data_IF_903713725265
#
_entry.id   IF_903713725265
#
_cell.length_a   1.000
_cell.length_b   1.000
_cell.length_c   1.000
_cell.angle_alpha   90.00
_cell.angle_beta   90.00
_cell.angle_gamma   90.00
#
_symmetry.space_group_name_H-M   'P 1'
#
loop_
_entity.id
_entity.type
_entity.pdbx_description
1 polymer ?
#
# COMPACT_ATOMS: atom_id res chain seq x y z
N UNK A 1 -1.75 19.77 1.24
CA UNK A 1 -1.09 19.38 0.00
C UNK A 1 -0.85 19.82 -1.22
N UNK A 2 -1.79 20.02 -1.65
CA UNK A 2 -2.39 20.12 -3.05
C UNK A 2 -1.90 22.11 -3.11
N UNK A 3 -1.97 23.02 -2.35
CA UNK A 3 -1.65 24.15 -2.19
C UNK A 3 -0.10 24.01 -2.09
N UNK A 4 0.62 23.46 -0.93
CA UNK A 4 2.21 23.08 -1.19
C UNK A 4 2.69 22.32 -2.07
N UNK A 5 2.04 21.72 -3.26
CA UNK A 5 2.43 21.09 -4.04
C UNK A 5 2.96 23.06 -5.23
N UNK A 6 1.15 23.75 -5.10
CA UNK A 6 1.68 24.94 -6.23
C UNK A 6 2.67 26.06 -5.64
N UNK A 7 3.02 25.83 -4.63
CA UNK A 7 4.36 26.15 -3.83
C UNK A 7 5.60 26.20 -4.31
N UNK A 8 5.38 24.68 -4.40
CA UNK A 8 6.83 23.99 -4.59
C UNK A 8 7.18 24.21 -6.52
N UNK A 9 5.85 24.31 -7.27
CA UNK A 9 6.06 24.49 -8.70
C UNK A 9 6.38 25.94 -8.53
N UNK A 10 6.21 27.08 -7.98
CA UNK A 10 5.95 28.40 -8.20
C UNK A 10 7.75 28.78 -7.60
N UNK A 11 8.29 28.24 -6.26
CA UNK A 11 9.99 28.09 -6.06
C UNK A 11 10.69 27.45 -7.16
N UNK A 12 9.91 26.18 -7.67
CA UNK A 12 10.99 25.24 -8.82
C UNK A 12 10.71 24.91 -10.00
N UNK A 13 10.29 26.08 -10.48
CA UNK A 13 9.41 25.98 -12.55
C UNK A 13 9.98 24.17 -12.94
N UNK A 14 9.31 23.65 -13.26
CA UNK A 14 9.50 22.57 -14.49
C UNK A 14 8.43 22.70 -15.85
N UNK A 15 9.07 22.00 -16.93
CA UNK A 15 8.28 22.01 -18.02
C UNK A 15 7.32 21.06 -17.24
N UNK A 16 5.89 21.35 -18.07
CA UNK A 16 4.94 20.19 -18.12
C UNK A 16 5.00 19.49 -19.22
N UNK A 17 5.47 19.32 -19.95
CA UNK A 17 5.54 18.58 -21.05
C UNK A 17 5.85 17.13 -20.53
N UNK A 18 5.02 16.08 -21.19
CA UNK A 18 4.98 14.65 -21.02
C UNK A 18 6.12 13.97 -22.02
N UNK A 19 6.45 14.84 -22.93
CA UNK A 19 7.24 14.67 -24.25
C UNK A 19 8.01 15.66 -25.01
N UNK A 20 9.09 15.82 -24.78
CA UNK A 20 9.65 17.14 -25.27
C UNK A 20 10.77 17.53 -24.83
N UNK A 21 12.04 17.48 -25.25
CA UNK A 21 13.44 17.74 -24.87
C UNK A 21 13.43 19.00 -25.29
N UNK A 22 12.46 19.83 -25.13
CA UNK A 22 13.39 21.73 -25.49
C UNK A 22 13.08 22.25 -23.85
N UNK A 23 12.86 21.18 -23.23
CA UNK A 23 13.18 22.39 -21.76
C UNK A 23 14.35 21.78 -20.78
N UNK A 24 15.15 22.58 -20.62
CA UNK A 24 16.33 22.07 -19.35
C UNK A 24 16.00 21.29 -18.42
N UNK A 25 14.59 21.40 -17.82
CA UNK A 25 14.44 20.51 -16.87
C UNK A 25 12.57 19.89 -17.01
N UNK A 26 12.69 18.45 -16.90
CA UNK A 26 11.62 18.31 -16.59
C UNK A 26 11.42 17.70 -15.47
N UNK A 27 10.14 17.17 -15.22
CA UNK A 27 9.32 16.73 -13.67
C UNK A 27 8.04 17.22 -13.43
N UNK A 28 6.83 17.49 -14.63
CA UNK A 28 5.71 17.81 -14.26
C UNK A 28 4.55 16.51 -14.13
N UNK A 29 5.42 15.47 -14.29
CA UNK A 29 4.56 14.08 -13.89
C UNK A 29 3.84 14.25 -12.91
N UNK A 30 4.85 14.64 -11.65
CA UNK A 30 4.44 14.27 -10.02
C UNK A 30 3.36 15.65 -10.14
N UNK A 31 3.07 16.97 -10.52
CA UNK A 31 2.40 17.94 -10.46
C UNK A 31 1.17 17.34 -11.27
N UNK A 32 1.48 16.76 -12.22
CA UNK A 32 -0.06 16.17 -13.00
C UNK A 32 -0.63 14.94 -12.20
N UNK A 33 0.20 14.75 -11.13
CA UNK A 33 -0.27 13.49 -10.31
C UNK A 33 -1.10 13.99 -9.19
N UNK A 34 -0.50 15.08 -8.40
CA UNK A 34 -1.16 16.16 -7.50
C UNK A 34 -2.59 16.33 -8.34
N UNK A 35 -2.51 17.36 -9.23
CA UNK A 35 -3.77 17.54 -9.74
C UNK A 35 -4.71 16.56 -10.01
N UNK A 36 -4.44 15.39 -10.68
CA UNK A 36 -5.08 14.28 -10.71
C UNK A 36 -6.08 13.51 -9.14
N UNK A 37 -4.75 13.33 -8.40
CA UNK A 37 -5.51 12.79 -7.44
C UNK A 37 -6.41 13.76 -6.52
N UNK A 38 -6.30 15.06 -6.23
CA UNK A 38 -6.89 16.01 -6.09
C UNK A 38 -7.99 16.28 -6.71
N UNK A 39 -8.53 16.46 -7.96
CA UNK A 39 -9.45 16.32 -8.51
C UNK A 39 -10.65 15.07 -8.18
N UNK A 40 -10.10 14.00 -8.19
CA UNK A 40 -10.82 12.59 -8.49
C UNK A 40 -10.82 12.74 -6.36
N UNK A 41 -10.13 12.89 -5.60
CA UNK A 41 -10.90 13.04 -4.21
C UNK A 41 -11.85 14.04 -4.43
N UNK A 42 -12.20 15.26 -4.62
CA UNK A 42 -13.00 16.16 -4.57
C UNK A 42 -14.08 15.49 -5.51
N UNK A 43 -14.00 15.06 -6.90
CA UNK A 43 -14.93 14.41 -7.31
C UNK A 43 -15.97 13.41 -6.70
N UNK A 44 -15.00 12.01 -6.33
CA UNK A 44 -15.56 11.48 -5.29
C UNK A 44 -16.11 11.71 -4.13
N UNK A 45 -15.72 12.84 -3.22
CA UNK A 45 -16.39 13.53 -2.13
C UNK A 45 -17.12 14.40 -2.37
N UNK A 46 -17.65 14.69 -3.31
CA UNK A 46 -18.67 15.57 -3.63
C UNK A 46 -20.16 14.78 -4.34
N UNK A 47 -19.41 13.78 -5.07
CA UNK A 47 -20.67 13.31 -5.62
C UNK A 47 -21.92 12.30 -4.85
N UNK A 48 -23.18 13.25 -4.30
CA UNK A 48 -24.49 12.73 -3.89
C UNK A 48 -24.71 11.41 -4.23
N UNK A 49 -24.38 10.46 -3.39
CA UNK A 49 -24.27 9.22 -3.46
C UNK A 49 -25.21 8.66 -2.71
N UNK A 50 -26.59 8.58 -2.97
CA UNK A 50 -27.40 7.17 -2.04
C UNK A 50 -26.66 5.70 -1.93
N UNK A 51 -27.09 5.40 -0.85
CA UNK A 51 -26.78 4.37 -0.09
C UNK A 51 -27.10 2.92 -1.60
N UNK A 52 -28.17 3.10 -2.10
CA UNK A 52 -28.43 2.01 -3.04
C UNK A 52 -27.54 2.03 -3.81
N UNK A 53 -27.15 3.75 -4.68
CA UNK A 53 -26.13 3.90 -5.75
C UNK A 53 -24.87 3.42 -5.27
N UNK A 54 -24.52 3.66 -4.13
CA UNK A 54 -23.29 3.07 -3.44
C UNK A 54 -23.08 1.26 -4.12
N UNK A 55 -24.30 0.69 -3.29
CA UNK A 55 -24.34 -0.62 -2.98
C UNK A 55 -24.19 -0.88 -4.65
N UNK A 56 -24.72 -0.80 -5.46
CA UNK A 56 -24.84 -1.01 -6.88
C UNK A 56 -23.47 -0.63 -7.45
N UNK A 57 -23.36 0.46 -7.43
CA UNK A 57 -21.45 0.28 -7.25
C UNK A 57 -20.46 -0.38 -6.99
N UNK A 58 -20.29 -0.57 -5.79
CA UNK A 58 -19.38 -1.61 -4.94
C UNK A 58 -19.46 -3.12 -5.54
N UNK A 59 -20.82 -3.35 -5.97
CA UNK A 59 -21.12 -4.81 -6.32
C UNK A 59 -20.20 -4.97 -7.69
N UNK A 60 -20.42 -4.20 -8.48
CA UNK A 60 -20.03 -4.29 -10.28
C UNK A 60 -18.50 -3.39 -9.72
N UNK A 61 -18.20 -3.19 -8.93
CA UNK A 61 -16.67 -2.70 -8.60
C UNK A 61 -15.82 -4.08 -8.28
N UNK A 62 -16.47 -4.80 -7.21
CA UNK A 62 -16.27 -5.70 -6.64
C UNK A 62 -15.60 -7.20 -7.25
N UNK A 63 -17.04 -7.13 -8.75
CA UNK A 63 -17.24 -8.06 -9.61
C UNK A 63 -16.01 -8.02 -10.48
N UNK A 64 -15.56 -6.47 -11.06
CA UNK A 64 -15.26 -6.05 -12.06
C UNK A 64 -13.16 -6.73 -11.21
N UNK A 65 -12.99 -6.42 -10.23
CA UNK A 65 -11.60 -6.55 -9.27
C UNK A 65 -11.42 -8.18 -9.37
N UNK A 66 -12.37 -8.89 -9.14
CA UNK A 66 -12.31 -10.20 -9.34
C UNK A 66 -12.22 -10.99 -9.89
N UNK A 67 -13.10 -10.58 -11.49
CA UNK A 67 -12.55 -10.75 -12.73
C UNK A 67 -11.43 -10.44 -13.36
N UNK A 68 -10.50 -9.14 -13.00
CA UNK A 68 -9.20 -8.86 -13.38
C UNK A 68 -8.38 -9.45 -12.97
N UNK A 69 -8.76 -10.18 -11.52
CA UNK A 69 -7.48 -10.64 -10.79
C UNK A 69 -7.79 -12.60 -11.77
N UNK A 70 -8.94 -12.79 -11.21
CA UNK A 70 -9.11 -14.23 -12.54
C UNK A 70 -8.27 -13.75 -13.90
N UNK A 71 -8.87 -12.96 -14.40
CA UNK A 71 -8.16 -12.59 -16.24
C UNK A 71 -6.41 -12.67 -16.04
N UNK A 72 -5.74 -11.50 -14.82
CA UNK A 72 -4.50 -12.14 -14.70
C UNK A 72 -4.20 -13.16 -14.49
N UNK A 73 -4.25 -13.98 -13.81
CA UNK A 73 -3.78 -14.98 -13.60
C UNK A 73 -3.63 -16.04 -14.84
N UNK A 74 -5.01 -16.02 -15.44
CA UNK A 74 -4.80 -16.88 -16.57
C UNK A 74 -3.78 -16.37 -17.92
N UNK A 75 -3.68 -15.10 -17.82
CA UNK A 75 -2.91 -14.30 -18.85
C UNK A 75 -1.20 -14.60 -18.59
N UNK A 76 -1.22 -14.44 -17.31
CA UNK A 76 0.17 -14.94 -16.89
C UNK A 76 0.18 -16.61 -16.77
N UNK A 77 -0.57 -17.35 -16.56
CA UNK A 77 -0.29 -18.87 -16.95
C UNK A 77 -0.10 -19.48 -18.22
N UNK A 78 -1.03 -18.37 -19.36
CA UNK A 78 -0.81 -18.49 -20.95
C UNK A 78 0.48 -17.84 -21.34
N UNK A 79 1.38 -17.43 -20.72
CA UNK A 79 2.32 -16.82 -20.88
C UNK A 79 2.17 -15.40 -21.25
N UNK A 80 1.11 -14.62 -21.64
CA UNK A 80 1.02 -13.17 -22.19
C UNK A 80 1.15 -12.24 -21.02
N UNK A 81 2.49 -12.24 -21.34
CA UNK A 81 2.98 -10.42 -20.52
C UNK A 81 2.52 -9.46 -21.06
N UNK A 82 1.22 -9.14 -20.26
CA UNK A 82 1.23 -7.72 -20.65
C UNK A 82 2.77 -6.84 -20.44
N UNK A 83 2.87 -5.87 -21.51
CA UNK A 83 4.40 -4.41 -21.31
C UNK A 83 5.27 -5.08 -21.07
N UNK A 84 5.93 -5.91 -21.44
CA UNK A 84 7.84 -6.01 -20.68
C UNK A 84 8.12 -5.18 -20.44
N UNK A 85 8.28 -4.85 -19.31
CA UNK A 85 9.61 -3.77 -18.56
C UNK A 85 10.70 -4.88 -19.16
N UNK A 86 11.31 -3.77 -20.14
CA UNK A 86 12.75 -4.56 -20.43
C UNK A 86 13.73 -4.51 -19.07
N UNK A 87 13.80 -4.00 -17.83
CA UNK A 87 13.97 -4.22 -16.46
C UNK A 87 13.40 -5.48 -15.29
N UNK A 88 11.95 -5.68 -15.86
CA UNK A 88 11.70 -7.05 -15.76
C UNK A 88 11.54 -8.05 -16.32
N UNK A 89 12.27 -8.13 -17.74
CA UNK A 89 13.15 -9.31 -18.26
C UNK A 89 14.64 -9.63 -17.60
N UNK A 90 15.21 -8.63 -16.76
CA UNK A 90 16.65 -8.51 -16.47
C UNK A 90 16.31 -9.49 -15.05
N UNK A 91 15.01 -8.70 -14.51
CA UNK A 91 15.14 -9.50 -12.90
C UNK A 91 14.11 -10.60 -13.25
N UNK A 92 12.96 -11.33 -13.60
CA UNK A 92 12.80 -12.29 -14.13
C UNK A 92 13.66 -13.60 -14.55
N UNK A 93 14.97 -13.00 -15.22
CA UNK A 93 16.09 -14.33 -15.30
C UNK A 93 16.69 -14.44 -13.74
N UNK A 94 16.47 -14.03 -13.04
CA UNK A 94 17.60 -13.85 -11.42
C UNK A 94 16.56 -13.96 -10.44
N UNK A 95 15.43 -14.13 -10.80
CA UNK A 95 14.27 -13.78 -9.25
C UNK A 95 13.20 -14.49 -10.01
N UNK A 96 12.44 -15.40 -9.62
CA UNK A 96 11.23 -16.06 -9.79
C UNK A 96 9.89 -15.45 -8.50
N UNK A 97 10.14 -14.21 -9.02
CA UNK A 97 8.64 -13.06 -8.29
C UNK A 97 7.42 -13.42 -8.88
N UNK A 98 6.00 -13.92 -8.17
CA UNK A 98 4.90 -14.23 -8.85
C UNK A 98 3.79 -13.36 -8.01
N UNK A 99 4.10 -12.34 -9.20
CA UNK A 99 3.18 -11.03 -8.87
C UNK A 99 1.60 -11.52 -8.47
N UNK A 100 1.63 -12.50 -9.60
CA UNK A 100 0.06 -13.13 -9.60
C UNK A 100 -0.66 -13.63 -8.22
N UNK A 101 0.57 -14.16 -7.30
CA UNK A 101 -0.34 -15.00 -5.85
C UNK A 101 -0.27 -13.43 -5.54
N UNK A 102 0.56 -12.37 -4.94
CA UNK A 102 -0.16 -11.21 -4.35
C UNK A 102 -1.38 -10.83 -4.37
N UNK A 103 -2.13 -10.58 -5.32
CA UNK A 103 -3.15 -10.25 -5.81
C UNK A 103 -4.21 -11.65 -4.93
N UNK A 104 -3.90 -13.24 -5.40
CA UNK A 104 -4.89 -13.59 -4.42
C UNK A 104 -4.51 -14.19 -3.02
N UNK A 105 -3.73 -14.03 -2.72
CA UNK A 105 -3.35 -13.61 -1.36
C UNK A 105 -3.67 -12.17 -0.78
N UNK A 106 -3.43 -11.39 -1.17
CA UNK A 106 -4.33 -10.39 -0.55
C UNK A 106 -6.14 -10.48 -0.41
N UNK A 107 -6.57 -10.41 -1.56
CA UNK A 107 -8.05 -10.83 -1.81
C UNK A 107 -8.35 -12.26 -0.88
N UNK A 108 -7.73 -13.57 -0.76
CA UNK A 108 -8.00 -14.33 0.01
C UNK A 108 -8.33 -14.02 1.51
N UNK A 109 -7.35 -12.94 1.80
CA UNK A 109 -7.08 -12.75 3.33
C UNK A 109 -8.66 -11.83 3.34
N UNK A 110 -8.88 -11.21 2.57
CA UNK A 110 -9.70 -10.15 2.69
C UNK A 110 -10.97 -11.17 3.01
N UNK A 111 -11.18 -11.80 1.97
CA UNK A 111 -12.56 -12.30 1.80
C UNK A 111 -12.62 -13.29 2.92
N UNK A 112 -11.66 -14.17 3.39
CA UNK A 112 -11.71 -15.18 4.40
C UNK A 112 -11.97 -14.06 6.05
N UNK A 113 -10.64 -14.25 5.97
CA UNK A 113 -10.58 -13.19 7.39
C UNK A 113 -11.66 -12.21 7.34
N UNK A 114 -12.16 -11.17 6.55
CA UNK A 114 -12.93 -9.85 6.68
C UNK A 114 -14.23 -10.37 6.82
N UNK A 115 -14.71 -11.59 6.27
CA UNK A 115 -15.69 -11.94 6.62
C UNK A 115 -16.47 -13.09 7.58
N UNK A 116 -15.24 -13.56 8.04
CA UNK A 116 -15.47 -14.56 9.39
C UNK A 116 -14.50 -14.15 10.49
N UNK A 117 -15.26 -14.46 11.75
CA UNK A 117 -14.81 -14.03 12.94
C UNK A 117 -13.42 -14.83 12.75
N UNK A 118 -12.63 -14.78 14.10
CA UNK A 118 -11.23 -15.76 14.08
C UNK A 118 -11.34 -16.91 14.83
N UNK A 119 -12.99 -17.19 15.58
CA UNK A 119 -13.31 -18.11 15.90
C UNK A 119 -13.49 -19.28 15.14
N UNK A 120 -14.28 -18.61 13.53
CA UNK A 120 -14.55 -20.06 12.64
C UNK A 120 -13.47 -19.76 11.58
N UNK A 121 -12.66 -18.93 11.67
CA UNK A 121 -11.48 -19.20 10.71
C UNK A 121 -10.79 -20.59 11.20
N UNK A 122 -10.71 -21.23 12.42
CA UNK A 122 -10.33 -22.56 13.38
C UNK A 122 -11.29 -23.22 13.23
N UNK A 123 -12.67 -23.05 13.67
CA UNK A 123 -13.74 -23.96 13.29
C UNK A 123 -13.97 -24.86 11.67
N UNK A 124 -13.91 -23.99 10.95
CA UNK A 124 -14.20 -24.61 9.85
C UNK A 124 -13.60 -24.85 8.73
N UNK A 125 -12.98 -26.18 8.02
CA UNK A 125 -12.25 -26.74 7.53
C UNK A 125 -11.42 -25.76 6.29
N UNK A 126 -12.64 -25.75 5.67
CA UNK A 126 -12.62 -24.56 4.60
C UNK A 126 -12.16 -23.04 4.30
N UNK A 127 -12.59 -22.85 5.43
CA UNK A 127 -11.97 -21.38 5.86
C UNK A 127 -10.23 -21.48 6.09
N UNK A 128 -10.30 -22.26 7.13
CA UNK A 128 -8.52 -22.56 7.98
C UNK A 128 -7.96 -23.06 6.35
N UNK A 129 -8.45 -23.67 5.52
CA UNK A 129 -7.62 -24.23 4.37
C UNK A 129 -6.87 -22.85 3.67
N UNK A 130 -8.18 -22.21 3.55
CA UNK A 130 -7.96 -21.20 2.39
C UNK A 130 -7.55 -19.72 2.75
N UNK A 131 -7.56 -19.52 4.10
CA UNK A 131 -6.59 -18.80 4.79
C UNK A 131 -5.02 -18.60 4.72
N UNK A 132 -4.77 -20.24 5.03
CA UNK A 132 -3.53 -21.07 4.77
C UNK A 132 -2.72 -20.79 3.35
N UNK A 133 -3.68 -21.14 2.65
CA UNK A 133 -3.11 -21.07 1.04
C UNK A 133 -2.99 -19.23 0.43
N UNK A 134 -3.94 -18.36 1.21
CA UNK A 134 -3.79 -17.03 1.09
C UNK A 134 -2.68 -16.54 1.71
N UNK A 135 -2.09 -16.80 2.61
CA UNK A 135 -0.79 -16.51 3.10
C UNK A 135 0.28 -17.46 2.95
N UNK A 136 0.11 -18.59 2.22
CA UNK A 136 1.18 -19.09 1.29
C UNK A 136 1.38 -18.46 0.31
N UNK A 137 0.73 -18.30 -0.51
CA UNK A 137 0.47 -17.23 -1.93
C UNK A 137 1.34 -16.12 -1.57
N UNK A 138 0.62 -15.25 -0.51
CA UNK A 138 1.77 -14.05 -0.01
C UNK A 138 3.50 -14.30 -0.03
N UNK A 139 3.86 -15.39 0.80
CA UNK A 139 5.09 -16.24 0.65
C UNK A 139 5.77 -16.06 -0.16
N UNK A 140 5.25 -16.91 -1.88
CA UNK A 140 5.47 -17.60 -2.80
C UNK A 140 5.88 -16.43 -3.56
N UNK A 141 4.94 -15.25 -3.12
CA UNK A 141 5.48 -14.18 -4.25
C UNK A 141 6.25 -13.38 -4.30
N UNK A 142 7.79 -13.85 -3.12
CA UNK A 142 8.80 -13.50 -3.05
C UNK A 142 9.01 -11.82 -2.51
N UNK A 143 7.80 -10.98 -2.70
CA UNK A 143 8.15 -9.78 -2.36
C UNK A 143 8.16 -9.20 -0.93
N UNK A 144 9.25 -8.77 -0.51
CA UNK A 144 9.07 -8.48 1.29
C UNK A 144 7.77 -7.26 1.61
N UNK A 145 7.95 -6.60 0.70
CA UNK A 145 6.96 -5.29 0.72
C UNK A 145 5.56 -5.85 0.87
N UNK A 146 5.22 -6.51 -0.02
CA UNK A 146 3.75 -7.44 -0.14
C UNK A 146 3.48 -8.17 1.31
N UNK A 147 4.23 -8.84 2.30
CA UNK A 147 4.05 -9.34 3.25
C UNK A 147 4.27 -8.24 4.45
N UNK A 148 5.03 -7.32 4.70
CA UNK A 148 5.05 -5.93 5.20
C UNK A 148 3.42 -5.33 5.04
N UNK A 149 3.35 -5.04 3.80
CA UNK A 149 2.33 -4.21 3.83
C UNK A 149 0.79 -5.39 4.22
N UNK A 150 0.87 -6.36 4.12
CA UNK A 150 -0.37 -7.24 4.41
C UNK A 150 -0.44 -7.56 5.95
N UNK A 151 0.80 -7.48 6.49
CA UNK A 151 0.65 -7.71 8.13
C UNK A 151 0.46 -6.64 8.78
N UNK A 152 0.22 -4.67 7.98
CA UNK A 152 -0.17 -3.78 8.69
C UNK A 152 -1.90 -3.38 8.24
N UNK A 153 -2.45 -4.78 6.78
CA UNK A 153 -3.75 -4.83 6.86
C UNK A 153 -4.15 -5.48 7.88
N UNK A 154 -4.06 -6.91 7.84
CA UNK A 154 -4.79 -8.09 8.89
C UNK A 154 -4.48 -7.40 10.27
N UNK A 155 -3.20 -6.67 11.06
CA UNK A 155 -2.88 -5.76 11.91
C UNK A 155 -4.55 -4.61 11.79
N UNK A 156 -4.65 -4.23 10.99
CA UNK A 156 -5.69 -2.90 10.99
C UNK A 156 -6.77 -3.68 11.25
N UNK A 157 -7.27 -5.09 10.77
CA UNK A 157 -8.48 -5.51 10.57
C UNK A 157 -8.33 -6.48 11.68
N UNK A 158 -7.85 -6.74 12.55
CA UNK A 158 -7.54 -7.56 13.83
C UNK A 158 -7.93 -6.22 14.91
N UNK A 159 -7.70 -4.87 14.36
CA UNK A 159 -8.42 -4.11 15.77
C UNK A 159 -9.58 -3.01 15.24
N UNK A 160 -9.96 -3.45 14.05
CA UNK A 160 -11.45 -2.83 13.47
C UNK A 160 -12.51 -4.17 14.08
N UNK A 161 -11.84 -5.34 14.08
CA UNK A 161 -12.89 -6.69 14.32
C UNK A 161 -12.83 -6.50 16.34
N UNK A 162 -11.70 -6.09 16.71
CA UNK A 162 -11.63 -6.04 18.07
C UNK A 162 -10.73 -7.98 18.26
N UNK A 163 -10.24 -8.05 17.76
CA UNK A 163 -9.93 -9.42 17.91
C UNK A 163 -8.33 -9.62 17.98
N UNK A 164 -7.55 -8.84 18.13
CA UNK A 164 -6.16 -7.97 18.04
C UNK A 164 -5.07 -9.03 19.14
N UNK A 165 -6.13 -9.24 20.34
CA UNK A 165 -5.45 -10.49 21.43
C UNK A 165 -5.02 -11.50 20.43
N UNK A 166 -5.93 -12.68 20.10
CA UNK A 166 -6.25 -13.56 19.25
C UNK A 166 -5.21 -13.60 18.30
N UNK A 167 -5.09 -12.64 17.24
CA UNK A 167 -4.33 -12.08 16.24
C UNK A 167 -2.52 -11.68 16.54
N UNK A 168 -2.46 -11.69 18.01
CA UNK A 168 -0.76 -11.46 18.73
C UNK A 168 -0.74 -12.95 19.08
N UNK A 169 -1.07 -13.43 19.88
CA UNK A 169 -1.14 -15.05 19.96
C UNK A 169 -0.71 -15.89 18.83
N UNK A 170 -1.83 -15.84 17.78
CA UNK A 170 -1.36 -16.58 16.42
C UNK A 170 -0.17 -15.88 15.80
N UNK A 171 -0.03 -14.98 15.61
CA UNK A 171 1.53 -14.24 15.16
C UNK A 171 2.41 -14.48 15.89
N UNK A 172 2.51 -14.21 17.05
CA UNK A 172 3.88 -14.98 17.96
C UNK A 172 3.80 -16.95 18.05
N UNK A 173 2.96 -17.37 17.90
CA UNK A 173 2.85 -19.07 17.59
C UNK A 173 3.38 -19.37 16.27
N UNK A 174 3.03 -18.35 15.46
CA UNK A 174 3.59 -18.67 13.80
C UNK A 174 5.13 -18.37 13.86
N UNK A 175 5.36 -17.39 14.50
CA UNK A 175 6.48 -16.73 14.31
C UNK A 175 7.76 -17.86 15.44
N UNK A 176 7.10 -18.18 16.66
CA UNK A 176 8.22 -19.33 17.10
C UNK A 176 8.17 -20.73 16.25
N UNK A 177 7.16 -21.08 15.66
CA UNK A 177 7.04 -22.21 14.89
C UNK A 177 8.16 -22.06 13.94
N UNK A 178 8.31 -20.83 13.14
CA UNK A 178 9.32 -20.45 12.15
C UNK A 178 10.34 -20.37 12.65
N UNK A 179 10.84 -19.57 13.85
CA UNK A 179 11.85 -19.95 14.27
C UNK A 179 12.79 -21.31 14.66
N UNK A 180 11.96 -21.88 15.21
CA UNK A 180 11.72 -23.42 15.65
C UNK A 180 12.59 -24.45 13.93
N UNK A 181 11.27 -23.82 12.80
CA UNK A 181 11.79 -24.84 11.33
C UNK A 181 13.14 -24.34 10.94
N UNK A 182 13.35 -22.74 11.03
CA UNK A 182 14.84 -22.42 10.92
C UNK A 182 15.81 -22.81 11.91
N UNK A 183 15.96 -23.11 13.18
CA UNK A 183 16.64 -23.75 13.98
C UNK A 183 17.11 -25.49 13.35
N UNK A 184 16.34 -25.88 12.70
CA UNK A 184 16.40 -27.45 12.37
C UNK A 184 16.49 -27.60 11.03
N UNK A 185 16.94 -25.92 9.93
CA UNK A 185 17.39 -25.89 8.81
C UNK A 185 16.47 -26.45 7.42
N UNK A 186 15.03 -26.22 8.49
CA UNK A 186 13.80 -26.70 7.40
C UNK A 186 13.46 -25.76 6.70
N UNK A 187 13.65 -24.30 7.05
CA UNK A 187 13.47 -23.38 6.10
C UNK A 187 14.24 -23.03 5.13
N UNK A 188 15.80 -23.76 4.92
CA UNK A 188 16.17 -23.34 3.80
C UNK A 188 16.07 -24.56 2.49
N UNK A 189 14.74 -25.07 2.82
CA UNK A 189 14.67 -26.24 1.95
C UNK A 189 13.11 -25.37 1.32
N UNK A 190 13.01 -24.60 1.95
CA UNK A 190 11.44 -23.76 1.09
C UNK A 190 12.05 -23.17 -0.23
N UNK A 191 10.72 -22.67 -1.14
CA UNK A 191 11.31 -21.97 -2.15
C UNK A 191 12.04 -21.07 -2.03
N UNK A 192 13.11 -20.34 -3.19
CA UNK A 192 13.89 -19.21 -3.12
C UNK A 192 12.39 -17.64 -2.63
N UNK A 193 11.36 -17.68 -3.14
CA UNK A 193 10.55 -16.62 -2.97
C UNK A 193 9.94 -16.54 -1.83
N UNK A 194 9.65 -18.01 -0.55
CA UNK A 194 9.00 -18.01 0.14
C UNK A 194 10.51 -17.75 1.54
N UNK A 195 11.24 -17.99 1.50
CA UNK A 195 12.74 -17.53 2.26
C UNK A 195 12.92 -16.33 2.49
N UNK A 196 13.31 -15.79 0.59
CA UNK A 196 13.43 -14.30 0.66
C UNK A 196 12.49 -13.28 1.69
N UNK A 197 10.91 -13.62 1.40
CA UNK A 197 9.78 -13.29 2.46
C UNK A 197 10.09 -13.10 3.56
N UNK A 198 10.88 -14.26 4.52
CA UNK A 198 10.98 -14.52 5.67
C UNK A 198 12.31 -13.92 6.23
N UNK A 199 13.29 -13.59 4.87
CA UNK A 199 14.12 -12.81 5.68
C UNK A 199 14.40 -11.74 6.33
N UNK A 200 13.15 -11.32 6.01
CA UNK A 200 13.00 -9.75 7.02
C UNK A 200 12.71 -10.08 8.44
N UNK A 201 12.16 -11.17 9.12
CA UNK A 201 11.91 -11.96 9.91
C UNK A 201 13.02 -11.94 10.84
N UNK A 202 13.35 -11.34 12.10
CA UNK A 202 14.67 -11.69 13.01
C UNK A 202 15.08 -13.01 13.07
N UNK A 203 15.89 -13.63 13.17
CA UNK A 203 16.02 -15.25 14.03
C UNK A 203 15.55 -15.96 12.74
N UNK A 204 15.43 -15.61 11.54
CA UNK A 204 14.79 -16.66 10.68
C UNK A 204 16.46 -17.14 9.55
N UNK A 205 16.88 -17.93 9.39
CA UNK A 205 18.09 -18.19 8.97
C UNK A 205 17.43 -19.16 7.54
N UNK A 206 18.11 -18.09 6.34
CA UNK A 206 17.88 -18.26 5.35
C UNK A 206 19.41 -19.16 4.51
N UNK A 207 18.73 -19.53 3.13
CA UNK A 207 20.25 -20.22 2.78
C UNK A 207 20.94 -19.03 1.96
N UNK A 208 22.33 -19.47 1.87
CA UNK A 208 23.10 -18.57 1.82
C UNK A 208 22.98 -17.59 0.25
N UNK A 209 22.35 -18.05 -1.14
CA UNK A 209 21.75 -17.41 -2.01
C UNK A 209 20.99 -16.27 -1.50
N UNK A 210 19.95 -17.05 -0.84
CA UNK A 210 18.82 -15.89 -0.46
C UNK A 210 19.45 -14.89 0.55
N UNK A 211 20.52 -15.19 1.48
CA UNK A 211 20.81 -14.05 2.57
C UNK A 211 21.51 -13.13 1.39
N UNK A 212 22.72 -13.64 0.57
CA UNK A 212 23.66 -12.61 -0.57
C UNK A 212 22.22 -11.52 -1.13
N UNK A 213 21.42 -12.44 -1.75
CA UNK A 213 20.57 -11.34 -2.45
C UNK A 213 19.62 -10.17 -1.37
N UNK A 214 19.32 -10.61 -0.59
CA UNK A 214 18.69 -9.85 0.76
C UNK A 214 19.57 -9.27 1.45
N UNK A 215 20.74 -9.03 1.88
CA UNK A 215 21.81 -8.72 2.52
C UNK A 215 22.05 -7.39 1.41
N UNK A 216 22.29 -7.97 0.39
CA UNK A 216 23.30 -6.93 -0.80
C UNK A 216 22.15 -5.71 -0.81
N UNK A 217 20.75 -5.97 -0.98
CA UNK A 217 19.81 -5.38 -1.22
C UNK A 217 19.11 -4.63 0.24
N UNK A 218 19.52 -5.29 1.14
CA UNK A 218 19.47 -4.66 2.12
C UNK A 218 20.33 -2.73 3.03
N UNK A 219 21.55 -3.28 2.57
CA UNK A 219 22.68 -2.59 3.06
C UNK A 219 23.25 -1.71 1.98
N UNK A 220 22.80 -1.89 0.73
CA UNK A 220 23.04 -0.94 -0.14
C UNK A 220 21.80 0.81 0.23
N UNK A 221 20.58 0.16 0.40
CA UNK A 221 19.26 1.12 0.61
C UNK A 221 20.03 1.92 1.55
N UNK A 222 19.98 1.38 2.84
CA UNK A 222 20.81 2.29 4.27
C UNK A 222 22.07 2.79 3.44
N UNK A 223 23.23 2.04 2.80
CA UNK A 223 24.08 3.25 2.25
C UNK A 223 23.51 4.19 1.73
N UNK A 224 22.99 4.06 0.56
CA UNK A 224 21.93 5.17 -0.14
C UNK A 224 21.46 6.43 0.42
N UNK A 225 20.80 5.84 1.95
CA UNK A 225 20.23 6.61 2.45
C UNK A 225 20.80 7.80 3.36
N UNK A 226 21.66 7.29 4.32
CA UNK A 226 22.98 7.83 4.88
C UNK A 226 22.91 8.85 3.83
N UNK A 227 24.12 8.73 2.77
CA UNK A 227 24.17 9.40 1.51
C UNK A 227 23.55 10.95 1.25
N UNK A 228 22.62 10.05 0.86
CA UNK A 228 21.43 11.20 0.71
C UNK A 228 21.32 12.37 2.25
N UNK A 229 20.90 11.51 3.05
CA UNK A 229 21.04 12.64 4.20
C UNK A 229 22.19 13.28 4.57
N UNK A 230 23.61 13.11 4.33
CA UNK A 230 24.72 13.39 4.61
C UNK A 230 24.75 15.32 4.24
N UNK A 231 25.25 15.96 4.86
CA UNK A 231 24.80 17.57 4.24
C UNK A 231 25.92 17.59 3.01
N UNK A 232 27.27 16.81 3.41
CA UNK A 232 28.82 16.72 2.84
C UNK A 232 27.97 16.54 1.12
N UNK A 233 27.32 15.67 1.04
CA UNK A 233 26.98 15.29 0.16
C UNK A 233 26.65 16.43 -1.36
N UNK A 234 25.76 17.36 -0.66
CA UNK A 234 25.03 17.83 -1.26
C UNK A 234 23.94 17.24 -2.64
N UNK A 235 23.44 16.60 -2.11
CA UNK A 235 22.37 15.96 -2.51
C UNK A 235 21.12 16.50 -2.78
N UNK A 236 20.75 16.67 -1.38
CA UNK A 236 19.88 17.59 -0.89
C UNK A 236 20.35 19.33 -0.68
N UNK A 237 19.75 20.16 -1.52
CA UNK A 237 20.26 21.34 -1.03
C UNK A 237 19.76 22.07 -0.12
N UNK A 238 18.05 22.14 -0.03
CA UNK A 238 17.08 22.45 0.88
C UNK A 238 16.17 21.42 1.29
N UNK A 239 16.79 21.53 2.82
CA UNK A 239 15.62 20.17 3.55
C UNK A 239 14.65 20.59 3.77
N UNK A 240 14.57 22.03 4.39
CA UNK A 240 13.23 22.55 4.81
C UNK A 240 12.15 22.42 3.89
N UNK A 241 12.24 23.32 2.52
CA UNK A 241 10.96 23.34 1.76
C UNK A 241 11.52 22.18 0.72
N UNK A 242 12.72 21.71 -0.11
CA UNK A 242 13.08 20.88 -0.84
C UNK A 242 13.47 21.30 -2.16
N UNK A 243 14.13 20.58 -2.87
CA UNK A 243 14.43 20.68 -4.08
C UNK A 243 13.38 20.74 -5.24
N UNK A 244 12.57 20.26 -4.80
CA UNK A 244 11.42 20.01 -6.32
C UNK A 244 11.59 19.29 -7.11
N UNK A 245 10.77 19.22 -8.26
CA UNK A 245 10.84 18.06 -9.01
C UNK A 245 12.07 18.14 -9.93
N UNK A 246 12.43 18.89 -10.29
CA UNK A 246 13.32 19.14 -11.77
C UNK A 246 14.31 18.04 -11.86
N UNK A 247 14.34 17.62 -13.46
CA UNK A 247 15.55 16.92 -13.03
C UNK A 247 15.92 16.99 -14.93
N UNK A 248 17.09 17.34 -15.19
CA UNK A 248 18.25 17.52 -16.06
C UNK A 248 17.65 16.80 -17.42
N UNK A 249 17.47 17.51 -18.08
CA UNK A 249 17.26 16.80 -19.66
C UNK A 249 18.19 16.12 -19.89
N UNK A 250 19.68 16.64 -19.81
CA UNK A 250 21.09 16.37 -20.71
C UNK A 250 21.17 14.87 -19.34
N UNK A 251 21.09 14.88 -18.48
CA UNK A 251 21.18 14.11 -17.42
C UNK A 251 20.80 12.89 -17.87
N UNK A 252 19.07 13.03 -18.25
CA UNK A 252 18.32 11.96 -18.56
C UNK A 252 18.95 11.20 -19.94
N UNK A 253 19.03 12.18 -20.90
CA UNK A 253 19.44 11.68 -22.37
C UNK A 253 20.68 10.86 -22.08
N UNK A 254 22.01 11.29 -21.68
CA UNK A 254 23.24 10.56 -20.95
C UNK A 254 23.19 9.37 -20.88
N UNK A 255 21.92 9.02 -19.67
CA UNK A 255 21.75 7.74 -19.08
C UNK A 255 20.72 6.97 -19.68
N UNK A 256 20.33 7.57 -20.69
CA UNK A 256 19.63 6.98 -21.94
C UNK A 256 20.13 6.08 -23.01
N UNK A 257 21.68 6.59 -23.54
CA UNK A 257 22.24 6.23 -24.32
C UNK A 257 22.94 5.48 -22.81
N UNK A 258 23.56 5.67 -22.40
CA UNK A 258 24.43 4.79 -21.57
C UNK A 258 23.69 3.37 -21.56
N UNK A 259 22.20 3.29 -20.97
CA UNK A 259 21.43 2.02 -20.70
C UNK A 259 20.89 1.46 -22.36
N UNK A 260 21.21 2.14 -23.40
CA UNK A 260 21.08 1.31 -24.61
C UNK A 260 22.30 1.29 -24.99
N UNK A 261 23.82 1.34 -24.84
CA UNK A 261 25.05 1.03 -25.18
C UNK A 261 25.36 0.15 -24.13
N UNK A 262 24.56 -0.47 -22.89
CA UNK A 262 25.00 -1.56 -22.11
C UNK A 262 26.32 -1.01 -21.13
N UNK A 263 26.34 0.28 -21.13
CA UNK A 263 27.40 0.98 -20.27
C UNK A 263 27.01 1.46 -19.59
N UNK A 264 27.37 1.58 -18.16
CA UNK A 264 26.71 2.39 -16.64
C UNK A 264 27.78 3.34 -16.71
N UNK A 265 27.42 4.91 -17.07
CA UNK A 265 28.30 5.95 -17.24
C UNK A 265 28.39 6.08 -15.75
N UNK A 266 27.31 6.32 -15.41
CA UNK A 266 26.90 6.88 -13.73
C UNK A 266 26.96 5.84 -12.80
N UNK A 267 27.12 6.29 -11.19
CA UNK A 267 26.81 5.19 -10.30
C UNK A 267 25.55 5.28 -9.72
N UNK A 268 25.20 4.03 -9.52
CA UNK A 268 23.74 4.01 -9.23
C UNK A 268 23.60 5.14 -7.91
N UNK A 269 24.13 5.64 -7.20
CA UNK A 269 24.40 6.50 -6.40
C UNK A 269 23.92 8.13 -7.51
N UNK A 270 24.16 8.12 -7.95
CA UNK A 270 23.82 9.73 -9.04
C UNK A 270 22.63 9.64 -9.74
N UNK A 271 22.44 8.19 -10.29
CA UNK A 271 21.16 8.09 -10.93
C UNK A 271 19.67 8.18 -9.44
N UNK A 272 20.01 7.81 -8.21
CA UNK A 272 18.78 7.95 -7.56
C UNK A 272 19.23 9.79 -7.04
N UNK A 273 20.49 10.66 -6.69
CA UNK A 273 20.32 11.38 -6.90
C UNK A 273 19.55 12.38 -7.93
N UNK A 274 19.68 11.88 -9.44
CA UNK A 274 19.16 12.94 -9.91
C UNK A 274 17.80 12.54 -10.31
N UNK A 275 17.03 11.80 -10.30
CA UNK A 275 16.13 11.15 -10.21
C UNK A 275 15.07 11.72 -8.73
N UNK A 276 15.66 11.87 -8.01
CA UNK A 276 15.29 11.79 -6.73
C UNK A 276 14.41 10.77 -5.77
N UNK A 277 14.54 9.67 -6.47
CA UNK A 277 13.82 8.17 -5.93
C UNK A 277 14.82 7.22 -5.14
N UNK A 278 14.74 7.66 -3.36
CA UNK A 278 15.42 7.01 -2.88
C UNK A 278 15.11 5.39 -2.28
N UNK A 279 14.27 4.88 -3.21
CA UNK A 279 13.36 3.99 -2.31
C UNK A 279 13.18 3.62 -1.04
N UNK A 280 12.69 5.28 -0.44
CA UNK A 280 12.06 5.36 0.83
C UNK A 280 11.36 6.95 0.76
N UNK A 281 10.14 7.00 1.11
CA UNK A 281 9.14 7.81 0.49
C UNK A 281 9.62 8.96 1.72
N UNK A 282 9.89 8.53 2.78
CA UNK A 282 10.77 9.85 3.78
C UNK A 282 11.52 10.59 2.83
N UNK A 283 12.20 9.62 2.91
CA UNK A 283 13.60 10.52 2.08
C UNK A 283 13.57 11.71 0.87
N UNK A 284 12.62 10.61 0.29
CA UNK A 284 12.20 10.94 -1.44
C UNK A 284 11.04 12.34 -0.59
N UNK A 285 10.49 12.60 -0.04
CA UNK A 285 9.72 13.42 0.04
C UNK A 285 10.45 14.74 0.68
N UNK A 286 11.96 14.50 1.52
CA UNK A 286 12.42 15.52 2.21
C UNK A 286 13.08 16.02 0.89
N UNK A 287 13.77 15.45 0.08
CA UNK A 287 14.44 16.08 -1.36
C UNK A 287 13.37 16.87 -2.08
N UNK A 288 12.32 15.81 -2.44
CA UNK A 288 11.25 16.75 -3.47
C UNK A 288 10.82 17.95 -2.99
N UNK A 289 10.35 17.78 -1.39
CA UNK A 289 9.42 18.54 -0.59
C UNK A 289 9.82 19.31 0.40
N UNK A 290 11.02 19.17 1.13
CA UNK A 290 11.29 19.31 2.64
C UNK A 290 10.69 18.63 3.43
N UNK A 291 11.19 18.75 4.82
CA UNK A 291 10.75 18.25 5.94
C UNK A 291 9.36 19.12 6.25
N UNK A 292 8.59 20.32 5.60
CA UNK A 292 7.50 20.77 5.38
C UNK A 292 6.62 19.79 4.89
N UNK A 293 6.89 19.37 4.12
CA UNK A 293 6.52 18.11 2.60
C UNK A 293 6.02 16.99 3.40
N UNK A 294 7.06 16.30 3.54
CA UNK A 294 7.14 15.14 4.57
C UNK A 294 6.02 15.24 6.26
N UNK A 295 5.88 16.59 6.76
CA UNK A 295 5.11 16.69 7.80
C UNK A 295 3.72 16.40 7.37
N UNK A 296 3.48 17.16 6.34
CA UNK A 296 1.99 17.30 5.88
C UNK A 296 1.53 16.21 4.92
N UNK A 297 2.55 15.19 4.56
CA UNK A 297 2.42 13.79 3.92
C UNK A 297 1.67 13.16 5.18
N UNK A 298 2.79 12.87 6.38
CA UNK A 298 2.66 11.87 7.38
C UNK A 298 1.13 12.26 8.67
N UNK A 299 0.62 13.82 8.69
CA UNK A 299 -0.36 14.07 8.79
C UNK A 299 -1.98 14.00 8.24
N UNK A 300 -1.42 13.95 6.89
CA UNK A 300 -2.33 13.10 5.96
C UNK A 300 -2.85 11.38 6.24
N UNK A 301 -1.55 10.67 6.03
CA UNK A 301 -1.71 9.76 6.72
C UNK A 301 -2.00 9.35 7.83
N UNK A 302 -2.01 9.78 9.06
CA UNK A 302 -2.47 9.41 10.19
C UNK A 302 -3.60 9.88 10.29
N UNK A 303 -4.30 10.83 9.36
CA UNK A 303 -5.59 11.29 9.86
C UNK A 303 -6.77 10.16 9.23
N UNK A 304 -6.04 10.01 7.49
CA UNK A 304 -6.69 9.08 6.70
C UNK A 304 -6.90 7.67 7.31
N UNK A 305 -5.79 7.41 8.06
CA UNK A 305 -5.58 6.10 9.01
C UNK A 305 -6.41 5.83 9.95
N UNK A 306 -6.84 6.84 11.16
CA UNK A 306 -7.67 7.43 11.82
C UNK A 306 -9.28 7.45 11.59
N UNK A 307 -9.08 7.94 10.28
CA UNK A 307 -10.79 7.92 9.72
C UNK A 307 -11.07 6.29 9.42
N UNK A 308 -10.17 6.11 8.33
CA UNK A 308 -10.35 4.57 8.23
C UNK A 308 -10.83 3.64 9.43
N UNK A 309 -10.05 3.62 10.50
CA UNK A 309 -10.38 2.51 11.66
C UNK A 309 -11.55 2.99 11.98
N UNK A 310 -11.64 4.26 12.39
CA UNK A 310 -13.43 4.62 13.23
C UNK A 310 -14.17 4.05 12.02
N UNK A 311 -14.03 4.22 10.64
CA UNK A 311 -15.67 4.50 9.74
C UNK A 311 -15.98 2.68 9.63
N UNK A 312 -14.81 2.39 9.57
CA UNK A 312 -14.44 0.58 9.61
C UNK A 312 -15.23 0.04 10.78
N UNK A 313 -15.33 0.67 11.73
CA UNK A 313 -15.49 0.18 13.08
C UNK A 313 -16.51 0.59 13.45
N UNK A 314 -17.30 1.60 13.22
CA UNK A 314 -19.10 1.80 13.55
C UNK A 314 -19.84 1.25 12.43
N UNK A 315 -19.26 0.84 10.91
CA UNK A 315 -19.93 0.24 10.21
C UNK A 315 -19.83 -1.27 10.44
N UNK A 316 -19.44 -1.79 10.96
CA UNK A 316 -19.57 -3.18 11.72
C UNK A 316 -21.21 -3.82 12.04
N UNK A 317 -21.36 -4.76 11.26
CA UNK A 317 -23.06 -5.11 11.65
C UNK A 317 -23.70 -4.59 10.37
N UNK A 318 -23.41 -3.62 9.62
CA UNK A 318 -24.37 -3.02 8.81
C UNK A 318 -23.60 -3.43 7.35
N UNK A 319 -24.61 -3.41 6.32
CA UNK A 319 -24.29 -3.87 5.03
C UNK A 319 -23.64 -3.32 4.16
N UNK A 320 -22.96 -2.12 4.98
CA UNK A 320 -21.49 -1.29 4.17
C UNK A 320 -19.98 -1.56 4.62
N UNK A 321 -19.90 -2.51 5.40
CA UNK A 321 -19.00 -3.23 6.48
C UNK A 321 -17.94 -3.71 5.34
N UNK A 322 -18.84 -4.96 4.92
CA UNK A 322 -17.74 -5.55 3.44
C UNK A 322 -16.99 -4.60 2.32
N UNK A 323 -18.48 -3.85 1.83
CA UNK A 323 -17.58 -3.05 0.96
C UNK A 323 -16.50 -2.22 1.28
N UNK A 324 -16.74 -1.61 2.71
CA UNK A 324 -15.76 -0.38 3.29
C UNK A 324 -14.36 -1.24 2.84
N UNK A 325 -14.13 -2.65 3.92
CA UNK A 325 -12.80 -3.40 4.16
C UNK A 325 -12.64 -3.45 2.53
N UNK A 326 -13.16 -4.08 1.64
CA UNK A 326 -12.45 -4.26 0.02
C UNK A 326 -12.28 -3.12 -0.18
N UNK A 327 -12.68 -1.47 -0.31
CA UNK A 327 -11.91 -0.22 -0.91
C UNK A 327 -11.23 0.39 -0.02
N UNK A 328 -11.82 0.54 1.22
CA UNK A 328 -10.61 1.20 2.27
C UNK A 328 -9.54 0.67 3.19
N UNK A 329 -9.74 -0.59 3.30
CA UNK A 329 -8.40 -1.58 3.90
C UNK A 329 -7.53 -1.64 2.76
N UNK A 330 -7.25 -1.38 1.71
CA UNK A 330 -5.72 -1.19 0.99
C UNK A 330 -4.93 0.04 1.63
N UNK A 331 -6.06 0.78 1.91
CA UNK A 331 -5.32 2.17 2.50
C UNK A 331 -4.00 2.05 3.52
N UNK A 332 -4.54 0.67 4.69
CA UNK A 332 -4.06 0.41 5.84
C UNK A 332 -2.32 0.00 5.91
N UNK A 333 -2.35 -0.74 4.36
CA UNK A 333 -0.74 -0.98 4.18
C UNK A 333 -0.02 -0.10 3.15
N UNK A 334 -0.46 0.90 2.70
CA UNK A 334 -0.11 2.10 2.41
C UNK A 334 1.05 3.02 2.96
N UNK A 335 1.05 3.61 4.37
CA UNK A 335 1.94 4.07 4.97
C UNK A 335 3.46 3.18 4.93
N UNK A 336 3.24 1.97 4.98
CA UNK A 336 4.26 1.11 5.03
C UNK A 336 5.38 0.94 3.93
N UNK A 337 4.49 0.78 2.64
CA UNK A 337 4.93 1.20 1.25
C UNK A 337 5.56 2.24 1.17
N UNK A 338 5.10 3.22 1.69
CA UNK A 338 5.51 4.56 1.25
C UNK A 338 6.95 4.84 1.98
N UNK A 339 6.73 4.53 3.36
CA UNK A 339 7.86 4.87 4.18
C UNK A 339 9.17 3.91 4.81
N UNK A 340 9.07 2.63 3.95
CA UNK A 340 9.89 1.49 4.31
C UNK A 340 9.94 1.02 2.57
N UNK A 341 9.53 0.81 2.16
CA UNK A 341 9.86 0.55 0.39
C UNK A 341 10.28 0.87 -0.54
N UNK A 342 9.23 1.82 -1.05
CA UNK A 342 9.18 2.22 -2.60
C UNK A 342 8.40 3.59 -2.57
N UNK A 343 8.30 4.27 -1.41
CA UNK A 343 7.42 5.46 -1.57
C UNK A 343 7.96 6.56 -2.52
N UNK A 344 7.00 6.92 -3.42
CA UNK A 344 7.09 7.93 -4.50
C UNK A 344 5.93 9.08 -4.22
N UNK A 345 6.19 10.55 -4.37
CA UNK A 345 5.41 11.18 -4.45
C UNK A 345 3.99 10.65 -5.23
N UNK A 346 4.59 10.27 -6.74
CA UNK A 346 3.18 9.44 -7.70
C UNK A 346 2.37 8.67 -6.19
N UNK A 347 3.23 7.67 -6.29
CA UNK A 347 2.24 6.65 -5.24
C UNK A 347 1.47 7.15 -3.77
N UNK A 348 2.21 8.39 -3.54
CA UNK A 348 1.24 9.08 -2.41
C UNK A 348 -0.52 9.61 -3.08
N UNK A 349 -0.10 10.48 -4.20
CA UNK A 349 -1.42 10.85 -4.92
C UNK A 349 -2.59 10.06 -5.15
N UNK A 350 -2.13 8.47 -5.74
CA UNK A 350 -2.41 7.74 -6.30
C UNK A 350 -3.97 7.10 -4.50
N UNK A 351 -2.98 7.13 -3.66
CA UNK A 351 -3.84 6.99 -1.96
C UNK A 351 -4.53 7.84 -1.99
N UNK A 352 -5.21 9.13 -2.84
CA UNK A 352 -6.19 9.79 -2.37
C UNK A 352 -7.30 9.35 -2.85
N UNK A 353 -7.31 8.44 -3.75
CA UNK A 353 -8.74 7.46 -4.41
C UNK A 353 -9.47 6.96 -3.14
N UNK A 354 -8.00 6.22 -2.62
CA UNK A 354 -8.59 5.32 -1.44
C UNK A 354 -9.07 5.89 -0.39
N UNK A 355 -8.15 7.02 0.06
CA UNK A 355 -8.76 8.16 1.36
C UNK A 355 -10.39 8.87 0.40
N UNK A 356 -10.78 9.31 -0.38
CA UNK A 356 -11.84 9.94 -0.93
C UNK A 356 -12.79 8.66 -0.88
N UNK A 357 -12.77 7.11 -0.83
CA UNK A 357 -13.32 6.03 -0.86
C UNK A 357 -13.88 5.69 0.89
N UNK A 358 -12.76 6.13 1.65
CA UNK A 358 -13.12 6.08 2.93
C UNK A 358 -14.18 7.36 3.51
N UNK A 359 -13.63 8.47 3.12
CA UNK A 359 -14.98 9.66 3.42
C UNK A 359 -16.35 9.24 2.89
N UNK A 360 -15.84 8.36 1.15
CA UNK A 360 -17.61 8.41 0.83
C UNK A 360 -17.45 7.78 1.81
N UNK A 361 -17.79 6.63 2.51
CA UNK A 361 -18.26 5.56 3.10
C UNK A 361 -18.88 6.10 4.08
N UNK A 362 -17.77 7.26 5.22
CA UNK A 362 -18.19 7.54 6.07
C UNK A 362 -19.09 9.00 6.19
N UNK A 363 -19.30 9.20 4.72
CA UNK A 363 -20.57 10.16 5.07
C UNK A 363 -22.10 9.47 4.61
N UNK A 364 -21.77 8.67 3.90
CA UNK A 364 -22.83 7.49 3.42
C UNK A 364 -23.38 6.93 4.77
N UNK A 365 -22.91 5.89 5.56
CA UNK A 365 -22.45 5.82 6.83
C UNK A 365 -23.26 6.57 8.12
N UNK A 366 -23.08 7.63 7.65
CA UNK A 366 -23.04 9.05 8.46
C UNK A 366 -24.58 9.52 7.94
N UNK A 367 -25.37 9.53 6.73
CA UNK A 367 -26.83 9.62 6.60
C UNK A 367 -27.42 8.45 6.36
N UNK A 368 -27.07 7.49 6.79
CA UNK A 368 -27.95 5.83 6.99
C UNK A 368 -28.11 5.89 8.92
N UNK A 369 -27.19 6.76 9.47
CA UNK A 369 -27.30 6.75 10.54
C UNK A 369 -26.45 6.28 11.58
N UNK A 370 -25.58 4.60 10.76
CA UNK A 370 -24.88 3.95 10.81
C UNK A 370 -23.22 4.65 11.75
N UNK A 371 -23.53 5.91 11.39
CA UNK A 371 -21.98 6.84 11.90
C UNK A 371 -22.63 7.79 12.50
N UNK A 372 -21.76 7.89 14.18
CA UNK A 372 -22.26 8.95 14.83
C UNK A 372 -21.01 9.89 14.59
N UNK A 373 -21.65 11.24 14.64
CA UNK A 373 -20.42 12.20 14.36
C UNK A 373 -19.81 12.08 16.19
N UNK A 374 -18.16 12.81 15.43
CA UNK A 374 -17.49 13.52 17.14
C UNK A 374 -17.73 13.81 17.87
N UNK A 375 -18.52 14.78 17.64
CA UNK A 375 -19.47 15.65 18.40
C UNK A 375 -20.39 15.62 19.23
N UNK A 376 -21.36 14.23 18.74
CA UNK A 376 -22.30 13.61 19.97
C UNK A 376 -22.02 13.32 20.42
N UNK A 377 -21.88 13.07 21.84
CA UNK A 377 -21.31 12.46 23.02
C UNK A 377 -22.58 11.18 22.61
N UNK A 378 -21.96 9.65 22.51
CA UNK A 378 -23.31 8.80 22.44
C UNK A 378 -24.14 8.37 24.13
N UNK A 379 -25.22 8.78 23.34
CA UNK A 379 -26.42 7.63 23.81
C UNK A 379 -26.93 6.58 22.48
N UNK A 380 -25.88 5.69 22.24
CA UNK A 380 -26.23 5.25 20.93
C UNK A 380 -25.94 3.99 21.87
N UNK A 381 -27.62 3.55 21.10
CA UNK A 381 -27.85 1.85 21.22
C UNK A 381 -27.48 1.88 19.51
N UNK A 382 -26.86 0.41 19.38
CA UNK A 382 -26.94 -0.06 17.93
C UNK A 382 -28.27 -0.41 17.50
N UNK A 383 -28.58 0.13 16.35
CA UNK A 383 -29.80 -0.60 15.41
C UNK A 383 -29.80 -1.84 15.51
N UNK A 384 -28.64 -2.78 15.38
CA UNK A 384 -29.49 -4.13 15.69
C UNK A 384 -30.17 -4.21 17.19
N UNK A 385 -29.81 -3.55 18.01
CA UNK A 385 -30.01 -3.64 19.57
C UNK A 385 -31.76 -3.06 19.42
N UNK A 386 -31.92 -2.05 18.69
CA UNK A 386 -33.28 -1.47 18.18
C UNK A 386 -34.44 -2.41 17.83
N UNK A 387 -33.78 -2.64 16.63
CA UNK A 387 -34.71 -3.47 16.02
C UNK A 387 -34.99 -5.01 16.81
N UNK A 388 -33.62 -5.41 17.92
CA UNK A 388 -34.09 -6.53 18.05
C UNK A 388 -35.14 -5.89 19.93
N UNK A 389 -35.56 -4.94 20.09
CA UNK A 389 -36.14 -4.45 20.79
C UNK A 389 -37.24 -4.21 20.79
N UNK A 390 -37.57 -3.42 19.27
CA UNK A 390 -38.69 -3.46 18.85
C UNK A 390 -39.66 -4.87 18.45
N UNK A 391 -38.67 -5.62 17.86
CA UNK A 391 -39.63 -7.27 18.21
C UNK A 391 -39.96 -7.91 19.38
N UNK A 392 -39.50 -7.54 19.87
CA UNK A 392 -40.11 -8.07 21.40
C UNK A 392 -40.76 -6.81 22.13
N UNK A 393 -41.14 -5.63 21.69
CA UNK A 393 -42.15 -5.20 22.04
C UNK A 393 -43.49 -6.04 21.59
N UNK A 394 -44.41 -6.50 23.25
CA UNK A 394 -45.53 -6.77 23.00
C UNK A 394 -46.35 -5.92 21.71
N UNK A 395 -47.23 -6.70 20.95
CA UNK A 395 -48.28 -5.71 20.38
C UNK A 395 -49.23 -5.16 21.02
N UNK A 396 -49.07 -4.04 21.21
CA UNK A 396 -50.07 -3.07 21.75
C UNK A 396 -51.57 -3.71 21.48
N UNK A 397 -52.17 -4.05 22.40
CA UNK A 397 -53.56 -4.85 22.58
C UNK A 397 -55.09 -3.68 21.33
#
# INVERSE_FOLDING_TARGET
>A
MFAYMVYSYLQHPVSMAIFGYEAEYVGGKEYIWAILGTLFYIAISCIPCTYQQLQRVLRWAIRLSLGACVLSIFLNLAGIRGGVDVTELREAATTTRFTMFVQLGVYGIFMLYGMNPMSKVFSSPGVLVGSFLSCLAILLSGWREVLMSNSFIILTLAIIKRELWCMCVLGLSVYGALVYLSSEGIVESFPFGAQRCLSILPGIKVSREVEADTGHSSEWRVEMWKWALDPRTKYIHDYVWGDGFGQSVDYLRRETVSIMRGTTIYGEQDFFANTGVWHNGAITAIHRLGIVGLVIISLIFIYAYVLLIRTCMQLRGTPLFLPSLFFALPFAGAPSLYYISAGTITKFFANYVLIAMIKLFYCVGREQGFIVPWYKKQSYIPLAIQAHEEKLRPAEP
#
